data_IF_176825579482
#
_entry.id   IF_176825579482
#
_cell.length_a   1.000
_cell.length_b   1.000
_cell.length_c   1.000
_cell.angle_alpha   90.00
_cell.angle_beta   90.00
_cell.angle_gamma   90.00
#
_symmetry.space_group_name_H-M   'P 1'
#
loop_
_entity.id
_entity.type
_entity.pdbx_description
1 polymer ?
#
# COMPACT_ATOMS: atom_id res chain seq x y z
N UNK A 1 -42.00 -13.33 -58.72
CA UNK A 1 -43.48 -12.90 -58.48
C UNK A 1 -43.56 -12.91 -57.14
N UNK A 2 -44.17 -11.77 -56.71
CA UNK A 2 -43.47 -10.89 -55.24
C UNK A 2 -44.44 -10.97 -53.85
N UNK A 3 -43.35 -10.51 -53.02
CA UNK A 3 -43.92 -9.57 -51.85
C UNK A 3 -43.01 -9.59 -50.52
N UNK A 4 -42.02 -8.55 -50.58
CA UNK A 4 -42.45 -7.62 -49.82
C UNK A 4 -42.23 -7.77 -48.22
N UNK A 5 -41.77 -6.68 -47.36
CA UNK A 5 -41.37 -5.70 -47.32
C UNK A 5 -40.45 -4.81 -46.68
N UNK A 6 -39.76 -3.74 -46.82
CA UNK A 6 -39.02 -2.96 -46.42
C UNK A 6 -39.76 -2.31 -44.68
N UNK A 7 -38.34 -2.04 -44.04
CA UNK A 7 -38.94 -0.41 -43.26
C UNK A 7 -39.11 -0.75 -42.13
N UNK A 8 -38.34 -0.28 -40.94
CA UNK A 8 -38.68 0.68 -40.25
C UNK A 8 -37.00 1.05 -38.93
N UNK A 9 -36.26 2.21 -39.20
CA UNK A 9 -35.68 2.80 -38.74
C UNK A 9 -36.25 2.45 -36.55
N UNK A 10 -35.85 2.86 -35.92
CA UNK A 10 -36.01 2.93 -34.51
C UNK A 10 -36.44 4.41 -34.36
N UNK A 11 -37.23 5.49 -33.93
CA UNK A 11 -36.90 6.43 -33.76
C UNK A 11 -36.44 7.16 -32.85
N UNK A 12 -35.48 8.40 -33.21
CA UNK A 12 -35.16 9.75 -32.02
C UNK A 12 -36.42 10.41 -31.93
N UNK A 13 -36.48 10.77 -30.30
CA UNK A 13 -37.54 11.41 -29.58
C UNK A 13 -38.42 11.41 -28.92
N UNK A 14 -36.86 11.95 -27.32
CA UNK A 14 -37.57 12.83 -26.91
C UNK A 14 -38.65 13.07 -25.44
N UNK A 15 -38.30 13.46 -24.48
CA UNK A 15 -38.41 13.01 -23.24
C UNK A 15 -40.01 13.78 -23.08
N UNK A 16 -39.93 12.89 -22.05
CA UNK A 16 -41.36 13.86 -20.93
C UNK A 16 -41.17 13.55 -19.30
N UNK A 17 -41.76 14.52 -18.53
CA UNK A 17 -41.52 14.33 -17.30
C UNK A 17 -42.66 13.31 -16.38
N UNK A 18 -42.23 13.09 -15.25
CA UNK A 18 -44.00 13.24 -14.38
C UNK A 18 -44.37 11.93 -13.68
N UNK A 19 -43.74 11.92 -12.22
CA UNK A 19 -44.47 11.55 -11.33
C UNK A 19 -45.42 10.00 -11.24
N UNK A 20 -45.01 9.17 -9.98
CA UNK A 20 -46.17 8.50 -9.48
C UNK A 20 -46.32 7.07 -9.41
N UNK A 21 -46.39 6.13 -8.11
CA UNK A 21 -47.07 5.70 -7.02
C UNK A 21 -46.07 4.05 -7.86
N UNK A 22 -46.92 3.29 -6.04
CA UNK A 22 -46.17 2.71 -5.09
C UNK A 22 -47.13 0.78 -5.99
N UNK A 23 -46.22 -0.27 -5.21
CA UNK A 23 -46.45 -0.70 -4.81
C UNK A 23 -45.51 -1.92 -4.78
N UNK A 24 -44.67 -2.35 -3.39
CA UNK A 24 -45.57 -3.43 -2.56
C UNK A 24 -44.82 -4.96 -3.07
N UNK A 25 -44.06 -5.60 -2.30
CA UNK A 25 -43.63 -6.24 -1.20
C UNK A 25 -42.46 -6.94 -0.79
N UNK A 26 -41.85 -6.82 0.38
CA UNK A 26 -40.68 -8.20 0.87
C UNK A 26 -39.33 -8.34 0.68
N UNK A 27 -38.33 -8.96 1.45
CA UNK A 27 -38.19 -8.80 2.61
C UNK A 27 -36.89 -8.65 2.76
N UNK A 28 -36.36 -7.93 3.49
CA UNK A 28 -35.42 -8.04 4.95
C UNK A 28 -33.79 -8.26 4.71
N UNK A 29 -33.16 -7.48 4.74
CA UNK A 29 -31.59 -7.71 5.24
C UNK A 29 -30.74 -6.58 5.91
N UNK A 30 -30.97 -6.67 7.19
CA UNK A 30 -29.81 -5.43 7.51
C UNK A 30 -29.67 -3.79 7.89
N UNK A 31 -29.69 -3.88 9.28
CA UNK A 31 -29.96 -1.94 9.60
C UNK A 31 -28.02 -1.72 9.51
N UNK A 32 -28.17 -0.50 8.77
CA UNK A 32 -26.63 0.26 8.75
C UNK A 32 -26.90 1.69 8.80
N UNK A 33 -26.89 2.14 10.21
CA UNK A 33 -27.11 3.44 10.78
C UNK A 33 -26.03 4.16 10.17
N UNK A 34 -26.37 4.56 9.11
CA UNK A 34 -25.66 6.26 8.34
C UNK A 34 -26.10 7.48 9.20
N UNK A 35 -25.16 7.77 10.42
CA UNK A 35 -24.71 9.03 10.88
C UNK A 35 -24.77 10.20 9.70
N UNK A 36 -25.33 11.16 9.03
CA UNK A 36 -25.08 12.16 8.42
C UNK A 36 -25.22 12.77 9.98
N UNK A 37 -23.86 14.06 9.67
CA UNK A 37 -23.29 15.15 10.72
C UNK A 37 -22.89 16.49 9.39
N UNK A 38 -23.77 17.68 9.69
CA UNK A 38 -23.82 18.82 8.93
C UNK A 38 -22.69 19.36 9.42
N UNK A 39 -21.91 20.26 8.52
CA UNK A 39 -20.79 21.20 8.75
C UNK A 39 -21.21 22.76 9.35
N UNK A 40 -20.52 22.65 9.98
CA UNK A 40 -20.65 24.26 10.80
C UNK A 40 -19.35 24.89 11.32
N UNK A 41 -18.74 25.44 10.25
CA UNK A 41 -17.39 26.16 10.68
C UNK A 41 -17.84 27.20 11.91
N UNK A 42 -17.10 27.46 13.00
CA UNK A 42 -16.71 28.58 13.62
C UNK A 42 -16.11 28.33 14.49
N UNK A 43 -14.71 29.52 14.48
CA UNK A 43 -13.38 29.72 15.22
C UNK A 43 -13.31 29.78 16.61
N UNK A 44 -11.95 29.89 17.16
CA UNK A 44 -12.14 30.18 18.37
C UNK A 44 -11.45 29.45 19.91
N UNK A 45 -10.93 29.50 20.35
CA UNK A 45 -10.82 29.63 21.88
C UNK A 45 -10.27 28.28 22.44
N UNK A 46 -9.14 28.27 22.72
CA UNK A 46 -7.79 27.66 24.35
C UNK A 46 -8.52 26.18 24.70
N UNK A 47 -7.14 25.86 24.77
CA UNK A 47 -6.02 25.30 25.58
C UNK A 47 -6.26 24.18 26.78
N UNK A 48 -5.78 23.19 26.43
CA UNK A 48 -4.66 22.13 27.31
C UNK A 48 -3.69 20.91 26.89
N UNK A 49 -2.40 20.88 26.92
CA UNK A 49 -1.63 20.36 27.43
C UNK A 49 -0.94 19.42 26.97
N UNK A 50 0.38 18.95 26.76
CA UNK A 50 1.33 19.79 27.06
C UNK A 50 2.30 19.56 25.93
N UNK A 51 3.39 20.21 26.13
CA UNK A 51 5.29 20.47 25.48
C UNK A 51 5.71 18.85 25.81
N UNK A 52 6.08 18.16 24.92
CA UNK A 52 7.31 17.56 24.86
C UNK A 52 8.23 18.50 23.83
N UNK A 53 9.05 19.14 23.96
CA UNK A 53 10.40 19.66 23.68
C UNK A 53 11.08 18.56 24.38
N UNK A 54 12.35 18.93 23.49
CA UNK A 54 13.61 18.01 23.43
C UNK A 54 14.26 16.56 22.60
N UNK A 55 14.95 16.20 21.70
CA UNK A 55 15.94 16.45 21.39
C UNK A 55 16.71 15.58 20.20
N UNK A 56 17.24 16.72 19.00
CA UNK A 56 17.90 16.03 17.89
C UNK A 56 19.21 15.58 18.29
N UNK A 57 19.27 13.97 17.33
CA UNK A 57 20.59 14.56 17.39
C UNK A 57 21.01 12.54 17.08
N UNK A 58 20.98 11.63 16.07
CA UNK A 58 21.66 10.63 16.21
C UNK A 58 22.25 9.32 16.93
N UNK A 59 21.23 8.20 16.34
CA UNK A 59 21.37 7.01 16.34
C UNK A 59 22.24 6.25 15.31
N UNK A 60 23.95 6.60 16.00
CA UNK A 60 24.65 5.44 15.49
C UNK A 60 24.69 4.28 16.86
N UNK A 61 24.60 3.42 15.73
CA UNK A 61 24.44 1.64 16.30
C UNK A 61 25.34 1.88 17.63
N UNK A 62 24.93 1.39 18.82
CA UNK A 62 25.89 0.16 19.99
C UNK A 62 25.66 -0.66 20.11
N UNK A 63 26.50 -2.00 19.73
CA UNK A 63 26.21 -2.90 20.80
C UNK A 63 26.67 -2.84 21.97
N UNK A 64 25.60 -3.70 22.84
CA UNK A 64 25.98 -4.18 24.04
C UNK A 64 25.43 -5.69 24.39
N UNK A 65 25.91 -6.55 25.31
CA UNK A 65 25.53 -7.89 25.20
C UNK A 65 25.47 -7.74 26.90
N UNK A 66 23.87 -8.59 27.01
CA UNK A 66 23.25 -9.14 27.87
C UNK A 66 22.16 -9.76 27.63
N UNK A 67 21.55 -10.62 28.95
CA UNK A 67 20.49 -11.39 27.91
C UNK A 67 19.14 -10.96 29.11
N UNK A 68 18.38 -9.87 28.81
CA UNK A 68 16.86 -9.69 29.62
C UNK A 68 16.35 -8.89 28.59
N UNK A 69 15.60 -9.79 28.39
CA UNK A 69 14.67 -8.81 27.46
C UNK A 69 14.34 -7.95 26.33
N UNK A 70 14.90 -8.20 25.26
CA UNK A 70 15.03 -7.68 24.17
C UNK A 70 13.77 -6.34 23.97
N UNK A 71 14.47 -5.49 24.01
CA UNK A 71 13.60 -3.79 24.13
C UNK A 71 13.33 -3.97 22.23
N UNK A 72 11.72 -3.73 22.54
CA UNK A 72 10.75 -3.46 21.41
C UNK A 72 11.91 -2.76 20.43
N UNK A 73 11.99 -3.42 19.34
CA UNK A 73 12.72 -2.31 18.50
C UNK A 73 11.88 -1.86 17.67
N UNK A 74 11.77 -0.37 18.16
CA UNK A 74 11.32 0.84 17.44
C UNK A 74 11.59 1.19 16.02
N UNK A 75 10.43 0.39 15.40
CA UNK A 75 10.32 1.21 13.62
C UNK A 75 10.05 2.76 13.50
N UNK A 76 10.70 3.86 13.41
CA UNK A 76 10.65 4.64 12.56
C UNK A 76 8.85 4.84 11.63
N UNK A 77 7.78 5.05 12.25
CA UNK A 77 6.55 4.80 11.24
C UNK A 77 7.14 6.16 9.82
N UNK A 78 7.94 7.38 10.84
CA UNK A 78 8.01 8.39 9.34
C UNK A 78 8.82 8.54 8.57
N UNK A 79 9.60 7.34 8.50
CA UNK A 79 10.72 6.85 8.08
C UNK A 79 10.04 5.76 6.67
N UNK A 80 9.64 4.79 7.52
CA UNK A 80 8.40 3.61 6.80
C UNK A 80 7.88 4.39 5.92
N UNK A 81 7.06 5.83 6.29
CA UNK A 81 6.44 6.33 4.66
C UNK A 81 6.45 6.74 3.93
N UNK A 82 8.10 7.74 4.46
CA UNK A 82 8.85 8.41 2.95
C UNK A 82 9.48 7.03 2.10
N UNK A 83 10.11 5.98 2.72
CA UNK A 83 10.64 5.26 2.20
C UNK A 83 9.78 4.37 1.13
N UNK A 84 8.64 4.04 1.64
CA UNK A 84 7.31 3.42 0.21
C UNK A 84 7.10 4.61 -0.14
N UNK A 85 7.39 5.72 -0.36
CA UNK A 85 6.73 6.51 -1.71
C UNK A 85 8.40 7.18 -2.38
N UNK A 86 9.37 6.25 -2.37
CA UNK A 86 10.68 6.48 -3.02
C UNK A 86 10.23 5.48 -4.40
N UNK A 87 10.83 6.42 -5.18
CA UNK A 87 10.83 5.27 -6.57
C UNK A 87 11.75 4.30 -6.59
N UNK A 88 11.70 3.01 -7.80
CA UNK A 88 12.58 2.17 -7.20
C UNK A 88 14.02 2.01 -7.72
N UNK A 89 14.54 2.83 -8.59
CA UNK A 89 15.83 3.13 -7.97
C UNK A 89 16.42 3.95 -6.66
N UNK A 90 15.70 4.99 -6.18
CA UNK A 90 16.16 5.21 -4.59
C UNK A 90 16.15 4.40 -3.74
N UNK A 91 15.19 3.23 -3.72
CA UNK A 91 14.79 2.23 -2.81
C UNK A 91 16.49 1.12 -3.25
N UNK A 92 16.41 0.74 -4.71
CA UNK A 92 17.74 -0.30 -4.52
C UNK A 92 19.18 0.60 -4.19
N UNK A 93 19.41 2.12 -4.38
CA UNK A 93 20.32 2.63 -4.06
C UNK A 93 20.39 3.00 -2.23
N UNK A 94 19.38 3.08 -1.02
CA UNK A 94 19.08 2.98 -0.40
C UNK A 94 18.87 1.51 -0.27
N UNK A 95 19.01 0.44 -0.44
CA UNK A 95 19.23 -0.74 0.14
C UNK A 95 21.12 -1.26 -0.03
N UNK A 96 21.24 -0.68 -1.20
CA UNK A 96 22.77 -1.16 -1.26
C UNK A 96 24.15 -0.03 -0.19
N UNK A 97 23.38 0.73 0.18
CA UNK A 97 23.91 1.82 1.34
C UNK A 97 23.74 1.21 2.82
N UNK A 98 22.18 0.91 3.37
CA UNK A 98 22.10 0.51 4.75
C UNK A 98 22.19 -1.07 4.61
N UNK A 99 21.48 -1.72 3.52
CA UNK A 99 21.80 -3.04 3.68
C UNK A 99 22.18 -4.01 2.22
N UNK A 100 23.47 -3.97 2.08
CA UNK A 100 23.89 -4.97 1.07
C UNK A 100 23.55 -6.07 0.76
N UNK A 101 23.55 -7.08 2.17
CA UNK A 101 22.85 -8.10 2.33
C UNK A 101 21.37 -8.65 1.40
N UNK A 102 20.83 -7.49 1.91
CA UNK A 102 19.60 -7.51 1.12
C UNK A 102 19.50 -7.31 -0.03
N UNK A 103 20.40 -6.27 -0.59
CA UNK A 103 20.52 -5.92 -2.17
C UNK A 103 20.73 -7.37 -3.00
N UNK A 104 21.52 -8.44 -2.10
CA UNK A 104 22.04 -9.57 -3.44
C UNK A 104 20.81 -10.57 -3.35
N UNK A 105 19.84 -10.23 -2.66
CA UNK A 105 18.73 -11.44 -2.49
C UNK A 105 17.52 -10.29 -3.01
N UNK A 106 17.33 -9.12 -3.46
CA UNK A 106 16.78 -8.41 -3.84
C UNK A 106 16.19 -8.43 -5.60
N UNK A 107 15.18 -9.21 -5.73
CA UNK A 107 14.03 -9.19 -7.15
C UNK A 107 13.12 -8.02 -7.23
N UNK A 108 13.71 -7.38 -7.87
CA UNK A 108 12.80 -6.28 -8.82
C UNK A 108 11.45 -6.84 -9.92
N UNK A 109 10.27 -7.12 -9.65
CA UNK A 109 9.22 -7.91 -10.08
C UNK A 109 8.38 -6.46 -10.89
N UNK A 110 8.58 -6.17 -12.22
CA UNK A 110 7.66 -4.97 -12.79
C UNK A 110 8.64 -3.68 -11.98
N UNK A 111 7.42 -3.12 -11.26
CA UNK A 111 7.36 -2.04 -10.35
C UNK A 111 7.71 -2.23 -8.47
N UNK A 112 7.61 -3.69 -8.63
CA UNK A 112 7.88 -3.95 -7.11
C UNK A 112 9.26 -4.35 -6.87
N UNK A 113 9.79 -4.17 -5.76
CA UNK A 113 11.03 -5.23 -4.88
C UNK A 113 10.87 -5.87 -4.48
N UNK A 114 10.87 -7.10 -4.43
CA UNK A 114 11.12 -7.80 -3.46
C UNK A 114 11.89 -8.98 -2.61
N UNK A 115 11.68 -9.31 -1.46
CA UNK A 115 13.06 -10.35 -1.10
C UNK A 115 12.34 -11.41 -0.32
N UNK A 116 13.11 -12.60 -0.93
CA UNK A 116 12.74 -13.80 -0.19
C UNK A 116 13.43 -14.29 0.63
N UNK A 117 13.45 -14.38 1.57
CA UNK A 117 13.91 -15.81 2.58
C UNK A 117 13.13 -17.20 2.29
N UNK A 118 14.53 -18.33 2.69
CA UNK A 118 13.99 -19.91 2.77
C UNK A 118 13.53 -19.82 3.92
N UNK A 119 13.82 -19.02 4.97
CA UNK A 119 12.53 -19.08 6.41
C UNK A 119 12.53 -18.34 7.46
N UNK A 120 12.10 -18.31 8.45
CA UNK A 120 11.83 -17.23 9.60
C UNK A 120 13.00 -16.44 9.45
N UNK A 121 12.50 -14.95 9.26
CA UNK A 121 13.47 -13.98 9.88
C UNK A 121 13.73 -13.88 11.31
N UNK A 122 14.74 -13.03 11.79
CA UNK A 122 15.10 -12.26 13.17
C UNK A 122 14.13 -11.67 13.16
N UNK A 123 13.69 -11.19 14.07
CA UNK A 123 13.05 -9.87 14.63
C UNK A 123 13.48 -8.44 14.37
N UNK A 124 15.25 -8.45 14.42
CA UNK A 124 15.65 -7.57 13.72
C UNK A 124 15.69 -6.81 12.22
N UNK A 125 15.97 -8.18 11.32
CA UNK A 125 15.82 -7.96 10.19
C UNK A 125 14.95 -7.66 9.86
N UNK A 126 13.61 -8.07 10.52
CA UNK A 126 12.25 -7.41 10.27
C UNK A 126 11.67 -6.20 10.28
N UNK A 127 12.48 -5.57 11.28
CA UNK A 127 12.42 -4.38 11.52
C UNK A 127 13.08 -3.38 10.70
N UNK A 128 14.54 -3.97 10.56
CA UNK A 128 15.10 -2.89 9.22
C UNK A 128 14.39 -3.03 8.22
N UNK A 129 13.80 -4.22 7.49
CA UNK A 129 12.87 -4.35 6.19
C UNK A 129 11.84 -3.40 6.68
N UNK A 130 11.05 -3.27 7.64
CA UNK A 130 10.11 -2.43 7.95
C UNK A 130 10.18 -1.04 8.24
N UNK A 131 11.45 -0.54 8.53
CA UNK A 131 11.85 0.40 8.67
C UNK A 131 12.07 1.48 7.23
N UNK A 132 13.28 0.64 6.46
CA UNK A 132 12.71 0.48 4.90
C UNK A 132 11.64 0.25 4.10
N UNK A 133 10.32 0.55 4.45
CA UNK A 133 9.33 0.39 3.44
C UNK A 133 8.91 -0.81 3.20
N UNK A 134 9.29 -2.06 3.36
CA UNK A 134 9.16 -3.13 2.96
C UNK A 134 7.92 -3.55 3.98
N UNK A 135 6.72 -4.38 3.71
CA UNK A 135 5.93 -4.84 4.02
C UNK A 135 5.56 -6.58 3.51
N UNK A 136 5.55 -7.49 4.51
CA UNK A 136 5.40 -9.02 4.73
C UNK A 136 4.04 -8.92 3.26
N UNK A 137 4.08 -9.90 2.98
CA UNK A 137 2.98 -10.13 2.12
C UNK A 137 2.69 -12.25 2.40
N UNK A 138 2.05 -12.54 3.17
CA UNK A 138 1.54 -13.59 3.76
C UNK A 138 1.27 -14.78 2.79
N UNK A 139 0.71 -14.53 1.72
CA UNK A 139 0.23 -14.98 0.62
C UNK A 139 1.19 -15.88 0.07
N UNK A 140 2.32 -15.36 -0.43
CA UNK A 140 4.04 -15.16 -1.46
C UNK A 140 4.80 -15.64 0.16
N UNK A 141 4.63 -15.19 0.77
CA UNK A 141 5.61 -15.54 2.26
C UNK A 141 6.91 -14.71 1.39
N UNK A 142 6.78 -12.86 0.99
CA UNK A 142 8.30 -12.62 0.49
C UNK A 142 7.60 -10.72 1.11
N UNK A 143 8.87 -10.23 1.52
CA UNK A 143 8.69 -9.00 1.63
C UNK A 143 8.63 -8.32 0.63
N UNK A 144 7.74 -7.63 0.16
CA UNK A 144 7.78 -6.47 -0.91
C UNK A 144 7.75 -4.99 -0.43
N UNK A 145 8.29 -4.36 -1.50
CA UNK A 145 8.13 -2.85 -1.36
C UNK A 145 7.17 -2.04 -2.74
N UNK A 146 6.74 -1.24 -2.26
CA UNK A 146 5.23 -0.72 -3.14
C UNK A 146 6.22 0.45 -3.90
N UNK A 147 7.24 0.77 -3.85
CA UNK A 147 8.37 1.92 -4.76
C UNK A 147 7.40 3.30 -5.41
N UNK A 148 6.63 3.41 -4.36
CA UNK A 148 5.80 5.26 -4.74
C UNK A 148 4.10 4.14 -5.16
N UNK A 149 4.24 2.89 -5.44
CA UNK A 149 2.86 2.47 -6.26
C UNK A 149 2.28 1.64 -5.26
N UNK A 150 1.02 2.65 -4.57
CA UNK A 150 -0.12 1.46 -4.25
C UNK A 150 -0.81 0.82 -4.91
N UNK A 151 -0.79 -0.65 -4.93
CA UNK A 151 -1.55 -1.22 -6.09
C UNK A 151 -2.67 -2.01 -5.33
N UNK A 152 -3.30 -2.30 -6.11
CA UNK A 152 -4.37 -3.44 -5.86
C UNK A 152 -4.12 -4.89 -5.68
N UNK A 153 -4.53 -5.30 -4.90
CA UNK A 153 -4.18 -7.39 -4.96
C UNK A 153 -4.55 -7.83 -6.10
N UNK A 154 -3.97 -8.31 -6.63
CA UNK A 154 -4.02 -9.09 -7.97
C UNK A 154 -3.65 -10.28 -7.29
N UNK A 155 -4.76 -11.21 -8.08
CA UNK A 155 -4.72 -13.05 -7.68
C UNK A 155 -3.39 -13.46 -8.32
N UNK A 156 -2.88 -12.83 -9.07
CA UNK A 156 -1.77 -13.78 -10.24
C UNK A 156 -0.39 -13.65 -9.37
N UNK A 157 0.30 -14.25 -10.26
CA UNK A 157 1.75 -13.88 -9.66
C UNK A 157 2.40 -12.89 -10.64
N UNK A 158 2.90 -11.69 -10.33
CA UNK A 158 3.25 -10.55 -10.90
C UNK A 158 4.64 -10.92 -11.57
N UNK A 159 5.79 -11.98 -11.04
CA UNK A 159 6.27 -12.32 -11.10
C UNK A 159 6.44 -13.19 -12.62
N UNK A 160 5.48 -14.21 -13.06
CA UNK A 160 5.13 -14.62 -14.26
C UNK A 160 4.32 -13.88 -15.60
N UNK A 161 4.10 -12.72 -15.20
CA UNK A 161 3.39 -11.49 -16.02
C UNK A 161 4.34 -10.37 -16.57
N UNK A 162 5.00 -9.88 -15.93
CA UNK A 162 6.15 -8.37 -15.80
C UNK A 162 7.58 -9.16 -15.92
N UNK A 163 7.87 -10.53 -15.65
CA UNK A 163 9.44 -10.99 -15.59
C UNK A 163 9.49 -10.79 -14.27
N UNK A 164 10.94 -11.12 -13.78
CA UNK A 164 11.87 -10.61 -12.54
C UNK A 164 13.42 -10.73 -13.08
N UNK A 165 14.16 -10.16 -12.28
CA UNK A 165 15.39 -9.79 -12.36
C UNK A 165 16.00 -9.51 -11.06
N UNK A 166 16.88 -9.87 -10.83
CA UNK A 166 17.63 -9.66 -9.48
C UNK A 166 18.32 -7.92 -9.37
N UNK A 167 18.03 -7.28 -8.69
CA UNK A 167 18.92 -5.96 -8.51
C UNK A 167 19.83 -5.95 -8.50
N UNK A 168 21.03 -7.18 -8.21
CA UNK A 168 22.46 -7.39 -8.18
C UNK A 168 22.73 -7.52 -9.54
N UNK A 169 22.07 -7.89 -10.73
CA UNK A 169 22.23 -8.37 -11.56
C UNK A 169 22.64 -6.91 -12.68
N UNK A 170 21.33 -6.19 -12.29
CA UNK A 170 21.39 -4.41 -12.79
C UNK A 170 22.98 -3.72 -12.76
N UNK A 171 23.62 -3.41 -13.72
CA UNK A 171 24.92 -2.84 -13.83
C UNK A 171 24.07 -0.92 -13.72
N UNK A 172 24.40 -0.43 -12.92
CA UNK A 172 24.39 1.27 -12.84
C UNK A 172 25.19 1.68 -14.64
N UNK A 173 23.80 1.93 -14.99
CA UNK A 173 24.42 2.67 -16.50
C UNK A 173 25.17 3.99 -16.35
#
# INVERSE_FOLDING_TARGET
>A
MPSEDYSRQPPIGAGFCGEGRETETEQQGTKKNTMKTPSKISNEGLLSRPEQLSTESNATSKVTKTPKQIPPVRISMKHRRKNRMLPTESVLNLLRSEAPRFWEVAEVVGKWVWIQFEGKQSREITATLSELGFHWNNVRQVWQHPCGMVSERTPFDPRKKYGSYFAADVKPA
#
